data_IF_715327045337
#
_entry.id   IF_715327045337
#
_cell.length_a   1.000
_cell.length_b   1.000
_cell.length_c   1.000
_cell.angle_alpha   90.00
_cell.angle_beta   90.00
_cell.angle_gamma   90.00
#
_symmetry.space_group_name_H-M   'P 1'
#
loop_
_entity.id
_entity.type
_entity.pdbx_description
1 polymer ?
#
# COMPACT_ATOMS: atom_id res chain seq x y z
N UNK A 1 11.71 2.84 -11.64
CA UNK A 1 11.44 2.90 -10.46
C UNK A 1 12.46 3.09 -9.56
N UNK A 2 12.45 3.97 -8.33
CA UNK A 2 13.54 3.96 -7.49
C UNK A 2 14.54 3.09 -6.92
N UNK A 3 15.66 2.80 -6.70
CA UNK A 3 16.14 2.12 -5.60
C UNK A 3 16.02 2.61 -4.05
N UNK A 4 15.55 1.71 -3.34
CA UNK A 4 15.66 2.56 -1.32
C UNK A 4 15.90 1.45 -0.42
N UNK A 5 16.69 2.11 0.23
CA UNK A 5 17.20 1.18 1.82
C UNK A 5 15.63 1.63 2.24
N UNK A 6 15.69 0.08 3.48
CA UNK A 6 14.44 0.47 3.68
C UNK A 6 14.64 -0.94 5.02
N UNK A 7 13.53 -1.35 6.07
CA UNK A 7 13.91 -1.99 6.73
C UNK A 7 12.27 -2.74 6.50
N UNK A 8 12.30 -4.27 6.14
CA UNK A 8 10.75 -4.60 5.65
C UNK A 8 9.89 -4.15 6.73
N UNK A 9 8.37 -3.72 6.81
CA UNK A 9 7.45 -3.75 7.07
C UNK A 9 7.57 -2.66 8.02
N UNK A 10 8.57 -1.64 7.67
CA UNK A 10 8.66 -0.20 8.28
C UNK A 10 7.50 0.27 7.72
N UNK A 11 7.56 1.47 7.84
CA UNK A 11 6.38 2.44 7.60
C UNK A 11 7.37 3.87 6.70
N UNK A 12 8.54 3.82 6.70
CA UNK A 12 9.29 4.98 6.06
C UNK A 12 10.54 4.22 5.60
N UNK A 13 10.91 4.64 3.95
CA UNK A 13 12.16 4.18 3.52
C UNK A 13 13.21 5.24 4.54
N UNK A 14 14.80 4.26 4.71
CA UNK A 14 15.75 4.91 5.28
C UNK A 14 16.37 6.18 4.70
N UNK A 15 16.74 5.46 3.04
CA UNK A 15 17.04 6.52 2.09
C UNK A 15 16.79 5.98 0.81
N UNK A 16 16.70 6.28 -0.07
CA UNK A 16 16.94 6.43 -1.50
C UNK A 16 18.42 5.84 -2.30
N UNK A 17 18.92 5.18 -2.86
CA UNK A 17 19.65 4.41 -3.16
C UNK A 17 20.61 5.28 -4.61
N UNK A 18 21.40 5.54 -4.38
CA UNK A 18 22.62 5.92 -5.50
C UNK A 18 23.32 5.00 -5.86
N UNK A 19 23.42 4.84 -7.43
CA UNK A 19 24.78 3.72 -7.56
C UNK A 19 26.22 4.48 -7.85
N UNK A 20 26.85 3.91 -6.90
CA UNK A 20 28.41 4.26 -7.00
C UNK A 20 29.56 3.65 -7.88
N UNK A 21 28.86 2.44 -8.72
CA UNK A 21 30.07 1.87 -9.09
C UNK A 21 28.69 0.72 -9.76
N UNK A 22 29.00 -0.22 -10.80
CA UNK A 22 28.47 -1.36 -11.15
C UNK A 22 27.78 -2.58 -10.69
N UNK A 23 26.73 -1.99 -9.87
CA UNK A 23 26.06 -3.32 -9.39
C UNK A 23 26.00 -2.50 -7.57
N UNK A 24 26.91 -1.35 -7.36
CA UNK A 24 27.29 -1.04 -6.04
C UNK A 24 25.99 -0.01 -5.47
N UNK A 25 25.69 -0.01 -4.50
CA UNK A 25 24.56 0.99 -4.64
C UNK A 25 24.73 1.61 -2.93
N UNK A 26 24.94 2.83 -2.49
CA UNK A 26 24.92 3.58 -1.23
C UNK A 26 23.89 4.35 -0.76
N UNK A 27 23.61 5.03 0.03
CA UNK A 27 22.54 5.97 0.36
C UNK A 27 22.95 6.86 -0.12
N UNK A 28 21.76 7.58 -0.81
CA UNK A 28 21.67 8.90 -1.36
C UNK A 28 22.40 9.92 -0.62
N UNK A 29 22.16 10.23 0.67
CA UNK A 29 22.93 11.23 1.31
C UNK A 29 23.64 11.06 2.42
N UNK A 30 24.16 9.66 2.69
CA UNK A 30 25.45 9.57 3.65
C UNK A 30 26.41 8.81 3.00
N UNK A 31 25.98 8.24 1.94
CA UNK A 31 26.66 7.20 1.24
C UNK A 31 27.33 6.34 1.70
N UNK A 32 26.83 5.49 2.58
CA UNK A 32 27.20 4.67 3.30
C UNK A 32 26.03 3.21 2.65
N UNK A 33 26.82 2.15 2.18
CA UNK A 33 26.72 0.63 1.80
C UNK A 33 25.82 0.26 2.75
N UNK A 34 25.14 -1.07 2.14
CA UNK A 34 24.63 -2.22 3.04
C UNK A 34 24.61 -2.60 4.10
N UNK A 35 25.97 -2.53 4.21
CA UNK A 35 26.70 -3.46 5.91
C UNK A 35 26.85 -2.67 6.43
N UNK A 36 27.07 -1.11 6.44
CA UNK A 36 27.49 0.06 6.64
C UNK A 36 26.18 0.57 7.60
N UNK A 37 24.63 0.64 6.36
CA UNK A 37 24.13 1.02 7.07
C UNK A 37 23.06 0.08 8.24
N UNK A 38 23.50 -1.55 8.09
CA UNK A 38 23.15 -2.37 8.97
C UNK A 38 23.32 -2.35 10.16
N UNK A 39 24.62 -1.79 10.46
CA UNK A 39 25.05 -1.48 12.23
C UNK A 39 23.64 -0.36 12.62
N UNK A 40 23.27 0.46 12.02
CA UNK A 40 22.10 1.45 12.55
C UNK A 40 21.08 1.11 12.33
N UNK A 41 20.88 0.39 11.66
CA UNK A 41 19.14 -0.17 11.26
C UNK A 41 19.26 -1.39 10.66
N UNK A 42 19.33 -2.33 11.88
CA UNK A 42 19.76 -4.07 11.65
C UNK A 42 18.28 -4.17 10.81
N UNK A 43 18.49 -5.32 10.03
CA UNK A 43 17.57 -5.92 8.81
C UNK A 43 17.07 -4.57 7.99
N UNK A 44 17.91 -3.80 7.70
CA UNK A 44 18.29 -2.88 6.10
C UNK A 44 18.31 -3.89 5.01
N UNK A 45 17.33 -3.11 4.50
CA UNK A 45 17.36 -4.18 3.06
C UNK A 45 17.83 -3.03 1.62
N UNK A 46 18.80 -3.33 0.25
CA UNK A 46 18.11 -2.68 -0.53
C UNK A 46 17.30 -3.35 -1.71
N UNK A 47 16.37 -2.61 -2.22
CA UNK A 47 14.98 -2.82 -2.75
C UNK A 47 14.54 -1.81 -3.72
N UNK A 48 13.73 -1.97 -4.38
CA UNK A 48 13.20 -0.94 -5.71
C UNK A 48 12.08 -0.31 -4.52
N UNK A 49 11.58 0.67 -4.90
CA UNK A 49 10.00 1.70 -4.25
C UNK A 49 9.02 0.85 -4.15
N UNK A 50 8.38 0.24 -5.33
CA UNK A 50 7.74 -0.97 -5.15
C UNK A 50 7.46 -2.14 -4.00
N UNK A 51 8.57 -2.52 -3.76
CA UNK A 51 9.04 -3.74 -3.42
C UNK A 51 8.31 -3.28 -1.73
N UNK A 52 9.34 -2.03 -1.41
CA UNK A 52 8.99 -1.48 -0.15
C UNK A 52 7.51 -1.27 0.29
N UNK A 53 7.01 -0.90 -1.10
CA UNK A 53 5.31 -0.38 -0.65
C UNK A 53 4.51 -1.90 -0.66
N UNK A 54 5.01 -2.67 -1.29
CA UNK A 54 4.47 -4.25 -1.13
C UNK A 54 4.67 -4.91 0.50
N UNK A 55 5.60 -4.47 0.57
CA UNK A 55 6.01 -5.24 1.86
C UNK A 55 5.49 -4.48 3.05
N UNK A 56 5.10 -3.26 3.02
CA UNK A 56 4.55 -2.45 4.00
C UNK A 56 2.95 -2.82 3.45
N UNK A 57 2.61 -2.87 2.62
CA UNK A 57 1.13 -3.51 2.18
C UNK A 57 1.06 -4.88 2.81
N UNK A 58 1.70 -6.05 2.57
CA UNK A 58 1.92 -7.00 3.55
C UNK A 58 1.90 -7.31 5.00
N UNK A 59 2.48 -6.36 5.48
CA UNK A 59 2.42 -6.01 7.08
C UNK A 59 1.45 -5.18 7.73
N UNK A 60 0.72 -4.59 6.84
CA UNK A 60 -0.26 -3.03 7.49
C UNK A 60 -1.61 -3.10 6.54
N UNK A 61 -1.51 -4.23 5.16
CA UNK A 61 -3.40 -3.90 5.08
C UNK A 61 -3.78 -4.91 5.21
N UNK A 62 -5.22 -4.99 5.03
CA UNK A 62 -6.16 -5.72 5.84
C UNK A 62 -6.87 -6.24 4.85
N UNK A 63 -8.07 -7.14 4.98
CA UNK A 63 -8.41 -7.74 3.99
C UNK A 63 -10.12 -7.46 4.00
N UNK A 64 -10.70 -7.61 2.61
CA UNK A 64 -12.31 -6.70 2.61
C UNK A 64 -12.86 -6.81 3.49
N UNK A 65 -14.06 -6.66 4.13
CA UNK A 65 -14.59 -6.75 5.09
C UNK A 65 -15.71 -5.54 5.06
N UNK A 66 -17.31 -6.39 4.75
CA UNK A 66 -18.60 -5.73 4.88
C UNK A 66 -18.38 -4.50 5.65
N UNK A 67 -18.67 -3.86 5.03
CA UNK A 67 -18.90 -1.90 5.94
C UNK A 67 -20.67 -2.03 5.76
N UNK A 68 -21.18 -1.03 6.00
CA UNK A 68 -22.75 0.10 5.72
C UNK A 68 -22.52 0.90 4.64
N UNK A 69 -23.44 0.93 3.78
CA UNK A 69 -23.86 2.03 3.19
C UNK A 69 -23.68 3.12 3.67
N UNK A 70 -24.44 3.29 5.09
CA UNK A 70 -24.46 4.92 5.98
C UNK A 70 -22.40 4.80 5.77
N UNK A 71 -21.72 4.23 6.29
CA UNK A 71 -20.67 4.53 6.73
C UNK A 71 -19.70 4.89 4.98
N UNK A 72 -19.84 4.14 4.11
CA UNK A 72 -19.57 4.26 2.69
C UNK A 72 -20.14 5.71 2.03
N UNK A 73 -21.15 6.28 2.81
CA UNK A 73 -21.84 7.63 1.86
C UNK A 73 -20.88 8.73 3.03
N UNK A 74 -21.36 8.55 4.38
CA UNK A 74 -20.15 9.38 4.99
C UNK A 74 -19.08 9.44 4.42
N UNK A 75 -18.18 8.95 4.21
CA UNK A 75 -16.77 8.74 4.23
C UNK A 75 -16.77 9.17 2.70
N UNK A 76 -17.30 9.11 1.77
CA UNK A 76 -17.29 9.72 0.40
C UNK A 76 -17.50 11.24 0.40
N UNK A 77 -18.48 11.44 1.35
CA UNK A 77 -19.38 12.27 1.21
C UNK A 77 -18.47 13.87 2.24
N UNK A 78 -17.98 13.08 3.21
CA UNK A 78 -17.64 14.17 4.52
C UNK A 78 -15.49 14.29 4.66
N UNK A 79 -15.53 13.36 3.94
CA UNK A 79 -14.00 13.00 4.21
C UNK A 79 -13.13 13.36 2.67
N UNK A 80 -11.42 13.67 3.05
CA UNK A 80 -11.19 14.05 1.59
C UNK A 80 -11.06 12.53 1.21
N UNK A 81 -11.14 12.35 -0.28
CA UNK A 81 -11.47 11.08 -0.87
C UNK A 81 -10.20 11.41 -2.24
N UNK A 82 -9.61 10.30 -2.82
CA UNK A 82 -8.99 10.52 -4.03
C UNK A 82 -9.32 8.88 -4.73
N UNK A 83 -8.76 9.27 -6.04
CA UNK A 83 -8.84 7.81 -6.91
C UNK A 83 -10.07 7.42 -6.84
N UNK A 84 -11.44 8.25 -7.01
CA UNK A 84 -12.56 7.57 -7.39
C UNK A 84 -12.24 6.84 -9.14
N UNK A 85 -13.29 5.74 -8.70
CA UNK A 85 -13.34 5.10 -10.00
C UNK A 85 -14.33 4.12 -9.80
N UNK A 86 -15.32 4.14 -11.04
CA UNK A 86 -16.28 3.17 -10.67
C UNK A 86 -16.32 2.79 -12.65
N UNK A 87 -17.31 1.02 -12.05
CA UNK A 87 -17.24 0.45 -13.66
C UNK A 87 -18.81 -0.27 -13.26
N UNK A 88 -19.39 -0.86 -14.70
CA UNK A 88 -20.43 -1.45 -14.49
C UNK A 88 -20.91 -2.03 -12.75
N UNK A 89 -20.06 -2.39 -12.24
CA UNK A 89 -20.19 -3.58 -11.04
C UNK A 89 -19.79 -3.23 -10.12
N UNK A 90 -18.53 -2.35 -10.05
CA UNK A 90 -17.99 -1.46 -8.37
C UNK A 90 -17.49 -0.06 -9.20
N UNK A 91 -17.92 0.37 -7.43
CA UNK A 91 -17.19 2.12 -7.27
C UNK A 91 -16.36 1.34 -6.23
N UNK A 92 -15.14 2.08 -6.02
CA UNK A 92 -13.97 2.54 -5.20
C UNK A 92 -13.89 3.62 -5.23
N UNK A 93 -13.50 3.84 -4.16
CA UNK A 93 -12.79 5.47 -3.73
C UNK A 93 -11.67 5.09 -2.09
N UNK A 94 -10.67 5.89 -2.42
CA UNK A 94 -9.78 5.97 -1.43
C UNK A 94 -9.45 7.28 -0.29
N UNK A 95 -9.23 7.04 0.91
CA UNK A 95 -8.89 8.55 1.94
C UNK A 95 -7.86 8.75 1.86
N UNK A 96 -7.84 10.36 1.46
CA UNK A 96 -6.61 10.93 1.09
C UNK A 96 -5.55 10.65 2.13
N UNK A 97 -5.69 10.58 3.29
CA UNK A 97 -5.25 10.49 4.76
C UNK A 97 -4.90 8.71 4.54
N UNK A 98 -3.64 8.57 4.65
CA UNK A 98 -2.88 7.45 4.60
C UNK A 98 -2.99 7.23 6.79
N UNK A 99 -3.62 5.79 7.02
CA UNK A 99 -3.39 5.75 8.38
C UNK A 99 -2.43 4.81 8.64
N UNK A 100 -1.24 4.46 8.10
CA UNK A 100 0.05 3.87 8.27
C UNK A 100 0.94 3.34 6.84
N UNK A 101 1.83 4.72 7.56
CA UNK A 101 3.13 4.99 5.72
C UNK A 101 1.89 5.60 4.96
N UNK A 102 2.26 4.51 3.76
CA UNK A 102 1.10 4.40 2.24
C UNK A 102 0.15 4.06 2.25
N UNK A 103 -0.21 3.34 3.30
CA UNK A 103 -1.85 1.88 3.40
C UNK A 103 -2.45 3.26 3.83
N UNK A 104 -4.03 3.24 3.27
CA UNK A 104 -5.03 4.35 3.44
C UNK A 104 -5.90 2.98 3.53
N UNK A 105 -7.41 3.76 3.53
CA UNK A 105 -8.86 3.30 3.83
C UNK A 105 -9.34 3.41 2.45
N UNK A 106 -9.96 1.92 2.48
CA UNK A 106 -10.49 2.07 0.60
C UNK A 106 -11.82 1.48 1.23
N UNK A 107 -13.00 1.95 0.24
CA UNK A 107 -14.04 1.78 0.45
C UNK A 107 -14.66 1.33 -1.04
N UNK A 108 -15.35 0.16 -1.14
CA UNK A 108 -16.10 0.00 -1.99
C UNK A 108 -17.38 -0.90 -1.97
N UNK A 109 -18.00 -0.39 -3.33
CA UNK A 109 -19.51 -0.47 -3.41
C UNK A 109 -19.83 -1.79 -4.29
N UNK A 110 -20.15 -2.78 -4.45
CA UNK A 110 -20.34 -3.86 -5.22
C UNK A 110 -21.60 -4.66 -5.16
N UNK A 111 -22.44 -4.52 -6.47
CA UNK A 111 -23.45 -5.35 -6.53
C UNK A 111 -24.54 -5.72 -4.63
N UNK A 112 -24.62 -4.32 -4.64
CA UNK A 112 -25.37 -3.97 -3.28
C UNK A 112 -24.86 -4.15 -2.26
N UNK A 113 -23.71 -4.51 -2.04
CA UNK A 113 -23.04 -4.69 -0.97
C UNK A 113 -21.09 -3.77 -0.87
N UNK A 114 -21.04 -3.56 0.71
CA UNK A 114 -20.34 -2.09 0.66
C UNK A 114 -19.11 -2.95 1.45
N UNK A 115 -18.07 -2.66 0.89
CA UNK A 115 -17.36 -2.98 1.52
C UNK A 115 -15.35 -2.01 2.48
N UNK A 116 -15.10 -2.40 3.36
CA UNK A 116 -13.82 -1.74 3.53
C UNK A 116 -13.08 -2.59 3.77
N UNK A 117 -11.09 -1.98 3.64
CA UNK A 117 -10.20 -2.26 3.76
C UNK A 117 -9.15 -1.26 4.02
N UNK A 118 -8.16 -1.87 4.49
CA UNK A 118 -6.15 -0.93 4.39
C UNK A 118 -5.84 -1.67 3.34
N UNK A 119 -5.21 -0.58 2.36
CA UNK A 119 -4.26 -1.39 1.27
C UNK A 119 -3.60 -0.25 0.57
N UNK A 120 -2.80 -0.20 -0.28
CA UNK A 120 -1.82 1.33 -0.31
C UNK A 120 -2.92 2.28 -1.31
N UNK A 121 -1.79 3.63 -1.19
CA UNK A 121 -2.67 4.82 -1.42
C UNK A 121 -2.95 4.83 -3.61
N UNK A 122 -2.05 4.22 -3.89
CA UNK A 122 -1.93 3.81 -5.42
C UNK A 122 -2.24 2.48 -5.92
N UNK A 123 -3.22 1.73 -5.22
CA UNK A 123 -3.52 0.47 -5.40
C UNK A 123 -4.80 0.60 -6.76
N UNK A 124 -4.75 0.16 -7.73
CA UNK A 124 -5.37 0.43 -8.73
C UNK A 124 -6.62 -0.42 -8.53
N UNK A 125 -8.03 0.50 -9.43
CA UNK A 125 -9.24 -0.23 -8.86
C UNK A 125 -9.24 -1.63 -9.44
N UNK A 126 -8.75 -2.14 -10.54
CA UNK A 126 -8.80 -3.19 -10.88
C UNK A 126 -8.31 -4.16 -9.40
N UNK A 127 -7.35 -3.85 -8.97
CA UNK A 127 -7.08 -4.83 -7.83
C UNK A 127 -7.57 -4.92 -6.65
N UNK A 128 -8.96 -3.53 -6.40
CA UNK A 128 -9.25 -3.57 -5.49
C UNK A 128 -10.63 -4.45 -6.03
N UNK A 129 -11.12 -4.42 -7.15
CA UNK A 129 -12.02 -5.47 -7.30
C UNK A 129 -11.64 -7.20 -7.34
N UNK A 130 -10.41 -7.32 -8.24
CA UNK A 130 -10.16 -8.87 -7.86
C UNK A 130 -10.32 -8.88 -6.22
N UNK A 131 -9.58 -8.57 -5.24
CA UNK A 131 -9.38 -8.90 -3.94
C UNK A 131 -10.77 -8.69 -3.48
N UNK A 132 -12.20 -7.83 -3.75
CA UNK A 132 -13.37 -8.15 -3.83
C UNK A 132 -13.92 -9.32 -3.73
N UNK A 133 -13.51 -9.69 -5.28
CA UNK A 133 -13.80 -10.77 -5.90
C UNK A 133 -13.55 -12.02 -5.22
N UNK A 134 -12.30 -12.09 -4.86
CA UNK A 134 -11.59 -13.42 -3.63
C UNK A 134 -12.61 -13.54 -2.22
N UNK A 135 -12.46 -12.20 -1.87
CA UNK A 135 -13.66 -12.29 -0.67
C UNK A 135 -14.81 -12.26 -0.53
N UNK A 136 -15.65 -12.39 -1.52
CA UNK A 136 -17.06 -12.95 -1.67
C UNK A 136 -16.95 -14.28 -2.00
N UNK A 137 -16.26 -14.89 -3.19
CA UNK A 137 -16.19 -16.33 -2.98
C UNK A 137 -15.94 -17.31 -2.21
N UNK A 138 -15.34 -16.35 -0.61
CA UNK A 138 -14.63 -17.51 0.55
C UNK A 138 -13.38 -18.30 -0.17
N UNK A 139 -13.12 -17.87 -1.34
CA UNK A 139 -11.81 -18.37 -1.51
C UNK A 139 -10.38 -17.63 -0.66
N UNK A 140 -10.29 -18.74 0.32
CA UNK A 140 -8.81 -18.62 1.46
C UNK A 140 -7.83 -19.44 0.24
N UNK A 141 -7.00 -18.56 -0.62
CA UNK A 141 -6.24 -18.83 -0.78
C UNK A 141 -5.03 -18.77 0.16
N UNK A 142 -4.20 -20.32 0.43
CA UNK A 142 -3.19 -20.66 1.63
C UNK A 142 -2.07 -20.34 1.08
#
# INVERSE_FOLDING_TARGET
>A
MSKVFYVPGQTSIIDYAREIAPGKWATRCRLLMLPELQISHPGAVLGNEEAFLLDQEATHGTRPTKTTAARYDYAFSHLAVSDFAADEQCDSFKLECCEVGNVTRIFAHWDGRYWTFLGLANLPHQVIVERLSQSRTGATTI
#
